data_IF_040538272915
#
_entry.id   IF_040538272915
#
_cell.length_a   1.000
_cell.length_b   1.000
_cell.length_c   1.000
_cell.angle_alpha   90.00
_cell.angle_beta   90.00
_cell.angle_gamma   90.00
#
_symmetry.space_group_name_H-M   'P 1'
#
loop_
_entity.id
_entity.type
_entity.pdbx_description
1 polymer ?
#
# COMPACT_ATOMS: atom_id res chain seq x y z
N UNK A 1 -7.65 9.68 22.89
CA UNK A 1 -6.64 10.72 21.52
C UNK A 1 -6.35 9.62 20.75
N UNK A 2 -6.31 9.41 19.35
CA UNK A 2 -5.36 8.38 18.67
C UNK A 2 -4.66 9.14 18.55
N UNK A 3 -3.29 9.08 18.84
CA UNK A 3 -2.16 9.78 18.23
C UNK A 3 -1.58 9.75 16.65
N UNK A 4 -1.07 10.68 16.18
CA UNK A 4 -0.48 10.13 14.81
C UNK A 4 0.94 8.79 15.24
N UNK A 5 1.24 8.84 16.20
CA UNK A 5 2.25 7.69 16.71
C UNK A 5 1.57 6.32 16.54
N UNK A 6 -0.04 6.61 17.10
CA UNK A 6 -0.54 5.07 17.01
C UNK A 6 -1.02 4.98 15.50
N UNK A 7 -1.03 5.65 14.37
CA UNK A 7 -1.42 5.69 13.07
C UNK A 7 -0.40 4.82 12.80
N UNK A 8 1.02 5.57 12.53
CA UNK A 8 2.03 4.59 12.11
C UNK A 8 2.52 3.70 12.94
N UNK A 9 1.80 3.05 14.00
CA UNK A 9 2.50 2.05 14.83
C UNK A 9 1.24 0.60 14.16
N UNK A 10 0.55 1.06 13.58
CA UNK A 10 -0.88 -0.04 12.99
C UNK A 10 -0.44 0.19 11.36
N UNK A 11 0.02 1.47 10.63
CA UNK A 11 0.72 0.49 9.05
C UNK A 11 1.86 -0.32 9.95
N UNK A 12 2.87 0.11 10.59
CA UNK A 12 3.52 -0.40 10.81
C UNK A 12 3.66 -1.66 11.20
N UNK A 13 2.55 -2.20 11.68
CA UNK A 13 2.50 -3.83 12.03
C UNK A 13 1.73 -4.51 11.25
N UNK A 14 0.95 -4.02 10.55
CA UNK A 14 -0.02 -4.49 9.49
C UNK A 14 1.22 -5.07 8.26
N UNK A 15 1.97 -3.76 7.68
CA UNK A 15 3.13 -4.39 7.04
C UNK A 15 4.12 -5.40 7.22
N UNK A 16 4.46 -5.57 8.50
CA UNK A 16 5.07 -6.85 9.25
C UNK A 16 4.42 -7.98 9.14
N UNK A 17 2.30 -7.74 9.50
CA UNK A 17 1.91 -9.17 9.48
C UNK A 17 1.80 -9.34 7.81
N UNK A 18 1.31 -8.55 6.97
CA UNK A 18 1.35 -9.15 5.53
C UNK A 18 2.23 -9.87 5.04
N UNK A 19 3.92 -9.06 5.27
CA UNK A 19 4.80 -10.02 4.69
C UNK A 19 5.55 -10.94 5.60
N UNK A 20 5.47 -11.60 7.07
CA UNK A 20 5.27 -12.52 7.65
C UNK A 20 4.68 -13.82 7.17
N UNK A 21 3.21 -13.45 7.34
CA UNK A 21 1.85 -14.42 7.20
C UNK A 21 2.15 -14.65 5.37
N UNK A 22 2.32 -14.03 4.71
CA UNK A 22 2.24 -14.53 3.45
C UNK A 22 3.28 -14.62 2.10
N UNK A 23 4.00 -15.49 1.88
CA UNK A 23 4.71 -15.54 1.02
C UNK A 23 3.82 -14.98 -0.64
N UNK A 24 4.88 -14.05 -1.49
CA UNK A 24 4.32 -13.38 -2.43
C UNK A 24 4.38 -14.63 -3.62
N UNK A 25 3.48 -14.83 -4.16
CA UNK A 25 3.61 -15.80 -5.27
C UNK A 25 4.08 -15.66 -6.35
N UNK A 26 5.24 -16.33 -6.96
CA UNK A 26 6.32 -16.17 -8.09
C UNK A 26 5.12 -15.14 -9.27
N UNK A 27 4.10 -15.53 -9.23
CA UNK A 27 3.73 -14.78 -10.62
C UNK A 27 3.02 -13.49 -10.41
N UNK A 28 3.14 -12.99 -9.09
CA UNK A 28 2.81 -11.62 -8.74
C UNK A 28 3.93 -10.74 -10.12
N UNK A 29 3.29 -9.82 -10.52
CA UNK A 29 4.64 -8.83 -10.91
C UNK A 29 4.31 -7.77 -10.35
N UNK A 30 3.05 -6.86 -9.79
CA UNK A 30 3.07 -5.45 -9.42
C UNK A 30 2.33 -5.71 -7.78
N UNK A 31 2.62 -5.14 -6.83
CA UNK A 31 2.15 -4.83 -5.56
C UNK A 31 1.16 -3.65 -5.93
N UNK A 32 0.25 -3.51 -5.20
CA UNK A 32 -0.78 -2.46 -5.12
C UNK A 32 -1.10 -2.01 -3.83
N UNK A 33 -0.31 -0.97 -3.44
CA UNK A 33 -0.69 -0.11 -2.14
C UNK A 33 -1.50 0.70 -2.15
N UNK A 34 -2.21 0.73 -1.43
CA UNK A 34 -3.76 1.61 -1.76
C UNK A 34 -3.68 2.31 -0.31
N UNK A 35 -4.84 3.74 -0.21
CA UNK A 35 -5.42 4.10 1.19
C UNK A 35 -6.45 4.99 0.85
N UNK A 36 -7.75 4.41 1.79
CA UNK A 36 -8.86 5.32 0.99
C UNK A 36 -9.49 5.73 2.08
N UNK A 37 -10.32 6.52 2.31
CA UNK A 37 -11.13 7.10 3.22
C UNK A 37 -12.76 6.76 2.99
N UNK A 38 -13.18 5.84 4.39
CA UNK A 38 -14.34 5.56 4.39
C UNK A 38 -15.24 6.17 5.24
N UNK A 39 -16.88 5.79 5.57
CA UNK A 39 -17.44 6.63 6.24
C UNK A 39 -16.74 6.71 7.15
N UNK A 40 -15.90 5.44 8.26
CA UNK A 40 -15.73 5.87 9.63
C UNK A 40 -14.69 6.06 9.76
N UNK A 41 -13.65 5.70 8.77
CA UNK A 41 -11.73 5.87 9.30
C UNK A 41 -11.31 5.61 7.96
N UNK A 42 -10.06 5.55 7.81
CA UNK A 42 -9.06 5.34 6.84
C UNK A 42 -8.86 4.31 6.79
N UNK A 43 -9.00 3.33 5.58
CA UNK A 43 -8.18 1.95 5.40
C UNK A 43 -7.39 2.09 4.49
N UNK A 44 -5.88 1.38 4.87
CA UNK A 44 -5.48 0.69 3.72
C UNK A 44 -5.29 -0.61 3.16
N UNK A 45 -4.94 -0.63 1.97
CA UNK A 45 -5.21 -2.21 1.24
C UNK A 45 -3.96 -2.29 0.65
N UNK A 46 -3.58 -3.97 0.25
CA UNK A 46 -2.12 -4.49 -0.29
C UNK A 46 -2.80 -5.45 -1.46
N UNK A 47 -2.42 -5.00 -2.54
CA UNK A 47 -2.85 -6.09 -3.61
C UNK A 47 -1.57 -6.98 -4.32
N UNK A 48 -1.80 -7.63 -5.36
CA UNK A 48 -0.48 -8.29 -6.28
C UNK A 48 -1.48 -8.89 -7.72
N UNK A 49 -1.01 -8.32 -8.58
CA UNK A 49 -0.88 -8.77 -9.85
C UNK A 49 0.17 -9.54 -10.66
N UNK A 50 -0.27 -10.22 -11.70
CA UNK A 50 0.52 -10.49 -12.32
C UNK A 50 0.66 -9.91 -13.95
N UNK A 51 0.13 -8.85 -14.54
CA UNK A 51 0.20 -7.92 -14.99
C UNK A 51 0.66 -6.46 -14.53
N UNK A 52 1.31 -5.53 -15.29
CA UNK A 52 2.06 -4.17 -14.80
C UNK A 52 2.22 -3.48 -16.43
N UNK A 53 1.43 -2.26 -16.57
CA UNK A 53 1.21 -1.57 -17.30
C UNK A 53 1.14 -0.08 -16.82
N UNK A 54 2.59 0.43 -16.53
CA UNK A 54 2.34 2.06 -16.64
C UNK A 54 1.83 3.29 -17.70
N UNK A 55 1.16 2.72 -17.94
CA UNK A 55 0.29 3.44 -19.18
C UNK A 55 -1.04 3.68 -19.29
N UNK A 56 -1.55 2.18 -18.47
CA UNK A 56 -2.42 2.24 -18.64
C UNK A 56 -3.14 0.76 -17.10
N UNK A 57 -3.93 1.46 -16.67
CA UNK A 57 -4.53 0.88 -15.21
C UNK A 57 -4.94 -0.40 -15.38
N UNK A 58 -5.28 -1.17 -16.77
CA UNK A 58 -6.05 -2.58 -17.07
C UNK A 58 -4.97 -3.55 -16.12
N UNK A 59 -3.86 -3.58 -16.00
CA UNK A 59 -3.27 -4.41 -14.95
C UNK A 59 -3.64 -4.43 -13.40
N UNK A 60 -5.00 -3.67 -13.00
CA UNK A 60 -5.56 -3.74 -11.90
C UNK A 60 -6.93 -5.11 -12.07
N UNK A 61 -6.95 -5.17 -12.91
CA UNK A 61 -8.14 -6.30 -13.25
C UNK A 61 -6.81 -7.86 -13.33
N UNK A 62 -6.00 -7.60 -13.48
CA UNK A 62 -5.16 -8.80 -13.26
C UNK A 62 -4.60 -9.33 -11.75
N UNK A 63 -5.64 -9.07 -10.39
CA UNK A 63 -5.09 -9.36 -9.34
C UNK A 63 -5.08 -10.88 -8.95
N UNK A 64 -4.02 -11.32 -8.81
CA UNK A 64 -3.73 -12.43 -8.33
C UNK A 64 -3.17 -13.07 -7.21
N UNK A 65 -2.63 -11.52 -6.12
CA UNK A 65 -2.54 -12.19 -5.06
C UNK A 65 -3.07 -11.40 -4.04
N UNK A 66 -4.10 -11.63 -2.92
CA UNK A 66 -4.20 -10.77 -1.71
C UNK A 66 -4.05 -11.52 -0.37
N UNK A 67 -2.95 -10.72 0.61
CA UNK A 67 -2.89 -11.48 1.21
C UNK A 67 -4.16 -11.52 2.51
N UNK A 68 -3.78 -12.27 3.58
CA UNK A 68 -5.18 -12.36 4.33
C UNK A 68 -5.99 -11.50 5.12
N UNK A 69 -4.80 -10.62 5.78
CA UNK A 69 -5.01 -9.48 6.12
C UNK A 69 -4.68 -8.38 5.13
N UNK A 70 -5.67 -8.37 4.00
CA UNK A 70 -5.25 -7.28 2.76
C UNK A 70 -6.04 -5.56 3.13
N UNK A 71 -6.98 -5.96 4.08
CA UNK A 71 -7.21 -4.41 4.61
C UNK A 71 -6.98 -4.20 5.90
N UNK A 72 -6.77 -3.07 6.59
CA UNK A 72 -6.28 -2.75 7.90
C UNK A 72 -7.23 -1.04 7.46
N UNK A 73 -8.23 -0.97 8.96
CA UNK A 73 -8.63 -0.11 9.30
C UNK A 73 -7.72 0.34 10.10
N UNK A 74 -7.39 1.84 10.28
CA UNK A 74 -6.57 3.17 10.77
C UNK A 74 -7.17 3.34 12.42
N UNK A 75 -8.74 2.99 12.32
CA UNK A 75 -9.22 3.59 13.74
C UNK A 75 -9.86 4.93 13.74
N UNK A 76 -11.21 5.29 13.76
CA UNK A 76 -12.50 5.70 13.63
C UNK A 76 -11.68 7.40 13.71
N UNK A 77 -10.57 7.46 14.68
CA UNK A 77 -9.79 9.04 15.22
C UNK A 77 -9.17 9.51 13.71
N UNK A 78 -8.72 8.14 13.01
CA UNK A 78 -7.75 9.04 11.54
C UNK A 78 -8.84 9.84 10.62
N UNK A 79 -10.04 9.93 10.81
CA UNK A 79 -10.91 10.82 10.17
C UNK A 79 -10.70 12.50 10.34
N UNK A 80 -10.07 12.42 11.53
CA UNK A 80 -9.54 13.54 12.24
C UNK A 80 -8.57 14.42 11.65
N UNK A 81 -7.90 13.26 10.52
CA UNK A 81 -6.49 13.80 9.91
C UNK A 81 -7.38 14.18 8.42
N UNK A 82 -6.54 15.20 7.89
CA UNK A 82 -6.99 16.09 6.29
C UNK A 82 -5.94 14.74 5.80
N UNK A 83 -6.39 13.89 4.24
CA UNK A 83 -6.25 13.31 3.49
C UNK A 83 -4.79 13.57 3.13
N UNK A 84 -4.44 14.96 2.83
CA UNK A 84 -2.98 15.17 2.77
C UNK A 84 -2.32 14.71 3.95
N UNK A 85 -2.50 14.43 5.20
CA UNK A 85 -2.00 13.97 6.64
C UNK A 85 -1.14 12.92 6.55
N UNK A 86 -2.72 12.25 6.56
CA UNK A 86 -3.20 10.96 6.07
C UNK A 86 -2.08 10.23 5.05
N UNK A 87 -2.20 10.95 3.78
CA UNK A 87 -0.96 10.20 2.29
C UNK A 87 0.31 10.54 2.85
N UNK A 88 0.73 11.72 3.67
CA UNK A 88 2.10 11.68 4.31
C UNK A 88 2.97 10.70 4.94
N UNK A 89 1.98 10.15 5.65
CA UNK A 89 1.64 9.46 6.94
C UNK A 89 2.29 8.32 6.11
N UNK A 90 1.09 7.55 5.77
CA UNK A 90 0.91 6.11 4.44
C UNK A 90 2.40 6.22 3.82
N UNK A 91 2.19 7.23 3.07
CA UNK A 91 3.68 7.80 2.11
C UNK A 91 4.95 7.21 2.71
N UNK A 92 5.24 7.47 3.88
CA UNK A 92 6.28 7.80 4.31
C UNK A 92 6.33 6.12 4.98
N UNK A 93 5.67 5.58 5.69
CA UNK A 93 5.70 4.07 6.47
C UNK A 93 5.37 3.13 5.58
N UNK A 94 4.65 3.24 4.39
CA UNK A 94 4.47 2.18 3.40
C UNK A 94 6.03 2.54 2.12
N UNK A 95 6.39 3.59 2.14
CA UNK A 95 7.44 3.51 1.41
C UNK A 95 8.93 3.02 2.11
N UNK A 96 9.43 3.69 3.39
CA UNK A 96 10.63 3.12 4.45
C UNK A 96 10.34 1.93 4.86
N UNK A 97 9.29 0.99 4.71
CA UNK A 97 8.87 -0.11 4.60
C UNK A 97 9.18 -1.19 3.52
N UNK A 98 9.16 -0.95 2.30
CA UNK A 98 9.15 -1.25 1.68
C UNK A 98 10.69 -0.94 0.61
N UNK A 99 11.62 0.25 0.87
CA UNK A 99 12.42 0.60 1.29
C UNK A 99 13.69 -0.60 1.64
N UNK A 100 12.97 -0.97 2.90
CA UNK A 100 13.73 -2.04 3.51
C UNK A 100 13.80 -3.27 3.12
N UNK A 101 12.84 -3.72 2.31
CA UNK A 101 12.89 -4.60 1.59
C UNK A 101 13.52 -4.76 0.15
N UNK A 102 13.57 -3.46 -0.27
CA UNK A 102 14.20 -3.28 -1.93
C UNK A 102 15.29 -2.48 -1.73
N UNK A 103 16.19 -2.26 -0.92
CA UNK A 103 17.64 -2.30 -1.02
C UNK A 103 18.52 -3.07 -1.42
N UNK A 104 17.42 -4.91 -1.44
CA UNK A 104 17.98 -5.65 -2.27
C UNK A 104 18.40 -5.71 -4.09
N UNK A 105 17.32 -5.00 -4.03
CA UNK A 105 16.74 -4.97 -5.67
C UNK A 105 16.01 -3.39 -6.40
N UNK A 106 17.11 -1.80 -6.30
CA UNK A 106 16.70 -0.81 -6.12
C UNK A 106 16.11 -0.44 -7.75
N UNK A 107 16.03 -0.98 -8.43
CA UNK A 107 16.05 -0.44 -9.68
C UNK A 107 14.20 -0.67 -10.62
N UNK A 108 14.01 -1.37 -9.43
CA UNK A 108 12.21 -2.10 -9.74
C UNK A 108 11.11 -0.99 -9.39
N UNK A 109 11.47 -0.20 -8.55
CA UNK A 109 10.51 0.72 -7.57
C UNK A 109 9.99 1.71 -8.79
N UNK A 110 8.57 1.59 -9.64
CA UNK A 110 8.14 3.08 -10.12
C UNK A 110 6.94 3.42 -8.57
N UNK A 111 7.25 4.41 -8.65
CA UNK A 111 6.23 5.42 -7.39
C UNK A 111 5.51 6.03 -8.71
N UNK A 112 4.34 5.35 -9.09
CA UNK A 112 2.99 5.87 -9.65
C UNK A 112 1.90 6.60 -8.38
N UNK A 113 2.49 8.02 -8.51
CA UNK A 113 0.89 8.93 -8.14
C UNK A 113 0.01 8.81 -9.17
N UNK A 114 -1.16 7.84 -8.95
CA UNK A 114 -2.40 7.86 -9.72
C UNK A 114 -3.55 8.82 -9.56
N UNK A 115 -2.73 10.14 -9.91
CA UNK A 115 -4.01 10.92 -9.39
C UNK A 115 -5.30 10.94 -10.10
N UNK A 116 -5.88 9.93 -9.69
CA UNK A 116 -7.49 9.87 -10.15
C UNK A 116 -8.03 10.85 -9.88
N UNK A 117 -8.86 12.05 -10.34
CA UNK A 117 -9.87 12.85 -9.77
C UNK A 117 -10.54 12.98 -8.94
N UNK A 118 -10.97 12.00 -8.39
CA UNK A 118 -11.86 11.45 -6.94
C UNK A 118 -11.12 10.41 -5.98
N UNK A 119 -9.83 10.29 -5.72
CA UNK A 119 -9.05 8.98 -5.38
C UNK A 119 -7.67 9.33 -4.58
N UNK A 120 -7.30 8.73 -2.94
CA UNK A 120 -6.48 8.99 -2.40
C UNK A 120 -5.21 8.11 -3.07
N UNK A 121 -3.59 8.49 -2.89
CA UNK A 121 -3.00 8.44 -3.96
C UNK A 121 -2.52 6.84 -4.02
N UNK A 122 -1.71 6.28 -4.60
CA UNK A 122 -1.60 4.97 -4.66
C UNK A 122 -0.26 4.99 -4.95
N UNK A 123 0.43 3.90 -4.54
CA UNK A 123 1.69 3.22 -4.13
C UNK A 123 2.16 1.75 -4.63
N UNK A 124 2.55 1.70 -5.72
CA UNK A 124 2.70 0.58 -6.65
C UNK A 124 4.84 0.10 -6.78
N UNK A 125 4.60 -1.10 -6.86
CA UNK A 125 5.90 -2.03 -6.54
C UNK A 125 6.19 -2.93 -8.03
N UNK A 126 7.02 -2.82 -8.93
CA UNK A 126 6.92 -3.87 -9.58
C UNK A 126 7.83 -5.48 -9.33
N UNK A 127 7.70 -6.37 -9.42
CA UNK A 127 8.35 -7.55 -9.04
C UNK A 127 9.31 -7.92 -10.23
N UNK A 128 9.96 -7.39 -10.59
CA UNK A 128 10.37 -8.44 -12.09
C UNK A 128 11.52 -9.17 -11.68
N UNK A 129 11.90 -8.98 -10.08
CA UNK A 129 12.79 -10.24 -9.96
C UNK A 129 12.96 -10.31 -8.54
N UNK A 130 11.35 -10.02 -7.78
CA UNK A 130 11.71 -10.99 -6.22
C UNK A 130 12.09 -12.53 -6.13
#
# INVERSE_FOLDING_TARGET
>A
MQSTIEIRNIIKKWLNDVFQDSAIPKNVLALNFHIQRTHDEFEIYLTGHDDFHHVHDTWLLSEVYEPKANYQGLGKDSIRLSDQEMYDIYKLEVFEFIKDKIDDYPEYVHYFNCRYPVGMPELLFERSLL
#
